data_IF_657517174813
#
_entry.id   IF_657517174813
#
_cell.length_a   1.000
_cell.length_b   1.000
_cell.length_c   1.000
_cell.angle_alpha   90.00
_cell.angle_beta   90.00
_cell.angle_gamma   90.00
#
_symmetry.space_group_name_H-M   'P 1'
#
loop_
_entity.id
_entity.type
_entity.pdbx_description
1 polymer ?
#
# COMPACT_ATOMS: atom_id res chain seq x y z
N UNK A 1 -52.35 -45.68 78.36
CA UNK A 1 -51.90 -45.87 76.28
C UNK A 1 -50.89 -45.12 75.76
N UNK A 2 -49.82 -45.53 75.48
CA UNK A 2 -48.75 -45.23 74.45
C UNK A 2 -48.43 -46.06 73.27
N UNK A 3 -48.69 -45.13 72.37
CA UNK A 3 -48.62 -45.67 70.77
C UNK A 3 -47.23 -44.97 70.21
N UNK A 4 -46.59 -46.51 70.14
CA UNK A 4 -45.89 -46.41 69.22
C UNK A 4 -45.64 -45.85 68.06
N UNK A 5 -44.90 -45.17 67.43
CA UNK A 5 -44.44 -44.63 65.90
C UNK A 5 -43.13 -45.15 65.52
N UNK A 6 -43.34 -45.97 64.34
CA UNK A 6 -41.85 -46.63 63.61
C UNK A 6 -41.26 -45.32 62.99
N UNK A 7 -39.92 -45.17 63.26
CA UNK A 7 -39.23 -44.54 62.05
C UNK A 7 -39.11 -45.66 60.55
N UNK A 8 -39.35 -44.45 59.21
CA UNK A 8 -38.62 -45.03 58.57
C UNK A 8 -37.88 -43.55 57.30
N UNK A 9 -36.44 -43.93 57.02
CA UNK A 9 -35.98 -43.11 56.44
C UNK A 9 -35.82 -42.02 55.46
N UNK A 10 -35.71 -40.57 55.57
CA UNK A 10 -36.07 -39.83 54.39
C UNK A 10 -34.24 -39.48 54.32
N UNK A 11 -33.79 -40.68 53.26
CA UNK A 11 -32.91 -40.53 52.26
C UNK A 11 -33.59 -40.48 50.82
N UNK A 12 -33.52 -39.34 50.35
CA UNK A 12 -33.74 -39.33 49.01
C UNK A 12 -34.50 -38.15 48.47
N UNK A 13 -33.66 -36.73 48.49
CA UNK A 13 -34.47 -35.69 47.68
C UNK A 13 -33.49 -34.29 47.81
N UNK A 14 -32.79 -34.16 48.74
CA UNK A 14 -31.57 -33.10 48.74
C UNK A 14 -30.17 -33.34 47.69
N UNK A 15 -29.87 -34.52 47.27
CA UNK A 15 -28.85 -35.06 46.49
C UNK A 15 -29.11 -34.81 44.83
N UNK A 16 -29.92 -34.62 44.21
CA UNK A 16 -30.30 -34.04 43.23
C UNK A 16 -30.71 -32.50 42.46
N UNK A 17 -30.97 -31.59 43.31
CA UNK A 17 -30.88 -30.36 43.22
C UNK A 17 -29.76 -29.80 43.24
N UNK A 18 -29.11 -30.28 43.81
CA UNK A 18 -27.71 -29.00 44.33
C UNK A 18 -26.59 -29.79 43.09
N UNK A 19 -26.86 -31.02 42.59
CA UNK A 19 -26.23 -31.29 41.00
C UNK A 19 -26.42 -30.82 39.79
N UNK A 20 -27.85 -30.17 40.17
CA UNK A 20 -28.44 -29.95 38.66
C UNK A 20 -28.71 -27.97 38.28
N UNK A 21 -27.95 -27.55 39.46
CA UNK A 21 -27.52 -26.07 39.73
C UNK A 21 -26.01 -25.28 39.00
N UNK A 22 -25.08 -26.15 39.55
CA UNK A 22 -23.72 -26.23 39.27
C UNK A 22 -23.32 -26.11 37.74
N UNK A 23 -24.12 -27.35 37.41
CA UNK A 23 -24.08 -27.54 35.67
C UNK A 23 -24.82 -26.22 34.58
N UNK A 24 -25.01 -24.90 35.11
CA UNK A 24 -25.63 -23.71 34.36
C UNK A 24 -24.64 -22.83 34.93
N UNK A 25 -24.12 -22.78 35.09
CA UNK A 25 -23.25 -21.31 35.63
C UNK A 25 -22.36 -21.46 33.84
N UNK A 26 -22.68 -21.46 32.60
CA UNK A 26 -22.44 -21.21 31.55
C UNK A 26 -21.39 -19.99 32.05
N UNK A 27 -19.66 -20.33 31.79
CA UNK A 27 -18.93 -19.76 32.17
C UNK A 27 -19.29 -18.28 31.23
N UNK A 28 -19.29 -17.45 31.32
CA UNK A 28 -19.33 -15.98 30.89
C UNK A 28 -18.19 -15.69 30.17
N UNK A 29 -17.53 -16.56 29.36
CA UNK A 29 -16.31 -15.99 28.91
C UNK A 29 -16.59 -14.97 28.16
N UNK A 30 -16.42 -13.69 28.68
CA UNK A 30 -16.12 -12.35 28.37
C UNK A 30 -14.82 -13.01 27.10
N UNK A 31 -15.10 -13.46 25.87
CA UNK A 31 -13.73 -13.13 25.17
C UNK A 31 -13.29 -11.59 25.33
N UNK A 32 -12.14 -11.40 25.39
CA UNK A 32 -11.52 -9.60 25.38
C UNK A 32 -11.74 -9.05 24.09
N UNK A 33 -12.34 -8.55 23.84
CA UNK A 33 -12.87 -7.91 22.44
C UNK A 33 -11.55 -7.48 22.23
N UNK A 34 -10.66 -7.88 21.58
CA UNK A 34 -9.30 -7.55 21.32
C UNK A 34 -9.67 -6.30 19.82
N UNK A 35 -9.47 -4.98 20.44
CA UNK A 35 -9.41 -3.97 19.18
C UNK A 35 -8.34 -4.15 18.58
N UNK A 36 -9.22 -4.71 17.43
CA UNK A 36 -8.23 -4.58 15.99
C UNK A 36 -7.47 -4.01 15.41
N UNK A 37 -6.51 -3.28 14.93
CA UNK A 37 -5.67 -2.34 14.63
C UNK A 37 -6.73 -1.57 13.24
N UNK A 38 -7.10 -1.00 13.42
CA UNK A 38 -7.75 0.05 12.53
C UNK A 38 -6.86 0.68 11.71
N UNK A 39 -7.30 0.75 10.45
CA UNK A 39 -6.92 1.24 9.14
C UNK A 39 -6.97 2.66 9.33
N UNK A 40 -6.34 3.46 8.91
CA UNK A 40 -7.30 4.59 9.21
C UNK A 40 -7.11 5.43 7.20
N UNK A 41 -8.51 5.34 6.81
CA UNK A 41 -8.55 5.74 5.75
C UNK A 41 -9.03 7.34 5.36
N UNK A 42 -8.20 7.67 4.97
CA UNK A 42 -8.01 9.06 4.39
C UNK A 42 -8.62 9.47 2.62
N UNK A 43 -9.11 10.69 2.83
CA UNK A 43 -9.66 10.92 0.86
C UNK A 43 -9.14 12.04 0.46
N UNK A 44 -8.48 12.45 -0.57
CA UNK A 44 -7.93 13.05 -1.31
C UNK A 44 -8.94 13.53 -2.72
N UNK A 45 -10.29 14.32 -2.43
CA UNK A 45 -11.19 14.88 -3.75
C UNK A 45 -11.32 16.05 -3.94
N UNK A 46 -11.83 16.36 -5.00
CA UNK A 46 -12.60 18.37 -5.20
C UNK A 46 -13.43 17.27 -6.40
N UNK A 47 -14.73 17.89 -6.68
CA UNK A 47 -15.41 18.39 -7.59
C UNK A 47 -15.07 17.47 -8.79
N UNK A 48 -14.26 17.57 -9.52
CA UNK A 48 -13.59 16.96 -10.94
C UNK A 48 -12.10 16.65 -10.83
N UNK A 49 -11.56 16.36 -11.77
CA UNK A 49 -9.99 15.81 -11.77
C UNK A 49 -9.12 16.67 -11.43
N UNK A 50 -9.66 18.24 -12.01
CA UNK A 50 -8.50 19.25 -11.56
C UNK A 50 -8.44 19.57 -10.09
N UNK A 51 -9.79 19.51 -9.70
CA UNK A 51 -10.27 19.61 -7.65
C UNK A 51 -9.20 18.58 -7.45
N UNK A 52 -9.31 17.35 -7.99
CA UNK A 52 -8.75 16.20 -7.10
C UNK A 52 -7.54 15.86 -7.33
N UNK A 53 -6.77 16.23 -8.26
CA UNK A 53 -5.62 16.75 -8.40
C UNK A 53 -4.58 17.82 -7.93
N UNK A 54 -5.26 18.54 -7.31
CA UNK A 54 -5.17 19.98 -6.56
C UNK A 54 -5.03 19.96 -5.22
N UNK A 55 -6.21 19.17 -4.40
CA UNK A 55 -6.16 18.29 -3.51
C UNK A 55 -4.87 17.65 -2.57
N UNK A 56 -4.49 16.78 -3.99
CA UNK A 56 -3.48 15.51 -4.01
C UNK A 56 -2.09 16.75 -3.83
N UNK A 57 -2.06 17.44 -4.60
CA UNK A 57 -0.76 18.16 -4.81
C UNK A 57 -0.18 19.39 -3.59
N UNK A 58 -1.21 19.69 -2.89
CA UNK A 58 -1.42 20.16 -1.64
C UNK A 58 -1.20 19.48 -0.46
N UNK A 59 -1.81 18.33 -0.45
CA UNK A 59 -1.25 16.94 0.38
C UNK A 59 0.09 16.34 0.67
N UNK A 60 0.84 16.54 -0.75
CA UNK A 60 2.07 16.07 -0.83
C UNK A 60 3.12 16.80 -0.97
N UNK A 61 2.88 18.39 -1.02
CA UNK A 61 3.67 19.83 -0.98
C UNK A 61 3.21 20.62 -0.20
N UNK A 62 3.83 20.83 0.64
CA UNK A 62 3.37 21.86 1.61
C UNK A 62 3.92 23.31 1.57
N UNK A 63 5.82 23.47 0.78
CA UNK A 63 5.57 24.22 -0.13
C UNK A 63 6.39 23.63 -1.15
N UNK A 64 6.28 24.71 -2.35
CA UNK A 64 6.97 24.69 -3.17
C UNK A 64 7.52 26.34 -4.23
N UNK A 65 9.13 25.84 -4.89
CA UNK A 65 9.72 27.20 -5.99
C UNK A 65 9.07 26.67 -7.28
N UNK A 66 8.71 25.13 -7.36
CA UNK A 66 8.54 24.86 -8.94
C UNK A 66 7.60 24.34 -9.24
N UNK A 67 6.64 24.20 -10.20
CA UNK A 67 5.25 23.54 -10.76
C UNK A 67 5.17 22.78 -11.76
N UNK A 68 4.43 21.79 -11.81
CA UNK A 68 4.37 21.19 -13.33
C UNK A 68 2.95 20.96 -13.54
N UNK A 69 2.87 21.69 -14.76
CA UNK A 69 1.33 21.55 -15.50
C UNK A 69 1.40 20.68 -16.14
N UNK A 70 0.41 19.65 -16.61
CA UNK A 70 0.16 18.43 -17.81
C UNK A 70 -1.21 18.65 -17.97
N UNK A 71 -1.48 17.99 -18.97
CA UNK A 71 -3.29 17.80 -19.35
C UNK A 71 -3.93 16.79 -18.64
N UNK A 72 -5.13 17.75 -17.93
CA UNK A 72 -5.94 16.53 -17.63
C UNK A 72 -6.98 15.76 -18.21
N UNK A 73 -6.94 15.98 -19.65
CA UNK A 73 -7.79 15.67 -21.04
C UNK A 73 -6.92 14.42 -21.45
N UNK A 74 -5.69 14.57 -21.47
CA UNK A 74 -4.97 13.49 -22.17
C UNK A 74 -3.56 12.50 -20.71
N UNK A 75 -3.54 11.14 -20.97
CA UNK A 75 -2.58 11.00 -19.59
C UNK A 75 -1.07 10.56 -20.07
N UNK A 76 -0.77 10.49 -21.21
CA UNK A 76 0.46 9.92 -21.55
C UNK A 76 1.70 11.00 -21.01
N UNK A 77 1.56 12.86 -21.21
CA UNK A 77 2.37 13.72 -20.90
C UNK A 77 2.76 13.70 -19.58
N UNK A 78 1.50 13.37 -18.78
CA UNK A 78 1.23 13.83 -17.02
C UNK A 78 1.93 12.39 -16.53
N UNK A 79 1.78 11.92 -17.22
CA UNK A 79 2.74 9.71 -16.58
C UNK A 79 4.18 10.58 -16.67
N UNK A 80 4.77 11.15 -18.02
CA UNK A 80 6.18 11.14 -18.25
C UNK A 80 6.78 12.24 -16.97
N UNK A 81 5.88 12.82 -16.47
CA UNK A 81 6.26 14.33 -15.42
C UNK A 81 6.43 13.65 -14.04
N UNK A 82 6.24 12.31 -13.79
CA UNK A 82 6.73 11.50 -12.11
C UNK A 82 8.14 12.06 -12.02
N UNK A 83 9.19 11.67 -13.17
CA UNK A 83 10.30 11.79 -12.65
C UNK A 83 11.04 13.15 -12.37
N UNK A 84 10.27 14.36 -13.33
CA UNK A 84 10.20 15.48 -13.03
C UNK A 84 9.71 16.48 -11.73
N UNK A 85 8.80 16.04 -11.26
CA UNK A 85 7.95 15.91 -9.98
C UNK A 85 9.29 15.53 -9.05
N UNK A 86 9.65 14.55 -9.00
CA UNK A 86 10.55 14.05 -7.93
C UNK A 86 12.23 14.59 -7.68
N UNK A 87 12.90 14.47 -9.71
CA UNK A 87 14.06 15.72 -9.65
C UNK A 87 13.80 17.15 -8.92
N UNK A 88 12.90 17.55 -9.04
CA UNK A 88 12.28 19.05 -8.84
C UNK A 88 11.75 19.15 -7.61
N UNK A 89 11.48 18.29 -7.21
CA UNK A 89 10.24 18.63 -5.82
C UNK A 89 9.32 19.79 -5.92
N UNK A 90 8.65 19.12 -7.05
CA UNK A 90 7.31 19.91 -7.98
C UNK A 90 6.21 19.15 -7.63
N UNK A 91 5.27 20.06 -7.16
CA UNK A 91 4.21 19.46 -7.39
C UNK A 91 3.68 19.32 -8.65
N UNK A 92 2.42 18.32 -9.34
CA UNK A 92 2.00 18.21 -10.51
C UNK A 92 0.60 18.64 -10.27
N UNK A 93 -0.10 19.24 -11.66
CA UNK A 93 -1.16 20.16 -11.20
C UNK A 93 -1.89 19.47 -12.81
N UNK A 94 -3.48 19.48 -12.69
CA UNK A 94 -3.88 19.14 -14.14
C UNK A 94 -4.83 20.73 -14.37
N UNK A 95 -4.77 20.71 -16.03
CA UNK A 95 -5.23 22.04 -16.81
C UNK A 95 -6.30 21.20 -17.76
N UNK A 96 -7.06 21.88 -17.91
CA UNK A 96 -7.55 21.70 -19.54
C UNK A 96 -6.90 22.18 -20.40
N UNK A 97 -7.28 21.48 -21.85
CA UNK A 97 -6.49 21.94 -23.11
C UNK A 97 -6.16 23.78 -23.05
N UNK A 98 -7.27 24.24 -23.35
CA UNK A 98 -7.96 25.73 -23.74
C UNK A 98 -7.08 26.77 -22.42
N UNK A 99 -7.62 26.34 -21.26
CA UNK A 99 -8.10 27.07 -20.00
C UNK A 99 -7.09 26.52 -18.97
N UNK A 100 -6.64 27.13 -17.97
CA UNK A 100 -6.45 26.73 -16.65
C UNK A 100 -7.90 27.14 -15.40
N UNK A 101 -7.64 25.73 -14.80
CA UNK A 101 -9.14 25.61 -13.90
C UNK A 101 -8.67 26.78 -13.12
N UNK A 102 -9.86 27.42 -12.18
CA UNK A 102 -9.39 28.43 -11.12
C UNK A 102 -8.79 27.61 -10.19
N UNK A 103 -9.34 26.33 -9.81
CA UNK A 103 -9.14 25.75 -8.53
C UNK A 103 -7.59 25.16 -8.66
N UNK A 104 -7.03 25.20 -10.29
CA UNK A 104 -6.02 24.60 -10.12
C UNK A 104 -4.74 26.23 -9.75
N UNK A 105 -5.23 27.04 -10.42
CA UNK A 105 -4.30 28.30 -10.30
C UNK A 105 -4.68 29.07 -8.55
N UNK A 106 -5.33 28.13 -7.98
CA UNK A 106 -5.85 28.46 -6.72
C UNK A 106 -5.06 27.52 -5.91
N UNK A 107 -4.34 26.46 -6.07
CA UNK A 107 -3.92 25.22 -5.29
C UNK A 107 -2.66 25.39 -5.80
N UNK A 108 -1.89 26.24 -6.86
CA UNK A 108 -0.65 26.69 -7.20
C UNK A 108 -0.58 27.75 -6.66
N UNK A 109 -1.52 28.90 -6.67
CA UNK A 109 -1.13 30.47 -5.52
C UNK A 109 -0.86 30.11 -4.06
N UNK A 110 -1.70 28.66 -3.57
CA UNK A 110 -1.37 28.32 -1.44
C UNK A 110 -0.32 27.13 -1.99
N UNK A 111 0.50 26.44 -2.88
CA UNK A 111 1.69 25.63 -2.54
C UNK A 111 2.69 26.34 -2.88
N UNK A 112 2.80 27.34 -3.91
CA UNK A 112 3.76 28.03 -4.59
C UNK A 112 4.41 29.33 -4.16
N UNK A 113 5.22 30.05 -3.15
CA UNK A 113 6.11 30.80 -2.29
C UNK A 113 6.28 31.75 -3.61
N UNK A 114 7.56 32.68 -3.36
CA UNK A 114 8.23 33.54 -3.87
C UNK A 114 9.13 32.62 -5.08
N UNK A 115 9.56 33.53 -5.61
CA UNK A 115 10.19 32.95 -6.88
C UNK A 115 9.62 31.51 -7.95
N UNK A 116 8.37 31.37 -8.35
CA UNK A 116 7.87 30.50 -9.23
C UNK A 116 7.73 30.22 -10.60
N UNK A 117 8.16 29.24 -10.95
CA UNK A 117 8.78 28.92 -11.76
C UNK A 117 7.37 27.62 -12.48
N UNK A 118 7.14 27.26 -13.35
CA UNK A 118 6.15 26.45 -13.52
C UNK A 118 6.63 25.83 -15.36
N UNK A 119 6.59 24.16 -15.23
CA UNK A 119 6.83 23.68 -16.26
C UNK A 119 5.78 22.86 -17.03
N UNK A 120 5.39 23.57 -18.03
CA UNK A 120 4.14 23.12 -18.96
C UNK A 120 4.47 21.62 -20.00
N UNK A 121 3.92 20.21 -19.35
CA UNK A 121 4.56 19.32 -20.51
C UNK A 121 3.59 19.02 -21.09
N UNK A 122 3.95 18.62 -22.50
CA UNK A 122 3.41 18.61 -23.61
C UNK A 122 3.42 19.68 -24.43
N UNK A 123 2.95 19.29 -25.76
CA UNK A 123 2.95 20.54 -26.89
C UNK A 123 1.32 21.24 -26.82
N UNK A 124 1.40 22.01 -27.81
CA UNK A 124 0.22 23.24 -27.59
C UNK A 124 -1.69 22.51 -27.58
N UNK A 125 -1.16 21.25 -28.42
CA UNK A 125 -2.71 20.59 -28.57
C UNK A 125 -2.67 19.54 -27.26
N UNK A 126 -1.73 19.50 -26.12
CA UNK A 126 -2.06 18.70 -25.03
C UNK A 126 -2.40 19.63 -23.97
N UNK A 127 -1.53 21.08 -23.96
CA UNK A 127 -2.09 22.56 -22.80
C UNK A 127 -1.49 23.18 -23.98
N UNK A 128 -2.67 24.22 -24.18
CA UNK A 128 -3.06 25.44 -25.33
C UNK A 128 -1.62 26.81 -24.65
N UNK A 129 -1.58 27.60 -25.45
CA UNK A 129 -0.97 29.00 -25.45
C UNK A 129 -1.34 29.69 -24.67
N UNK A 130 -2.74 29.61 -24.29
CA UNK A 130 -4.07 30.26 -23.69
C UNK A 130 -3.23 29.91 -22.01
N UNK A 131 -3.04 28.51 -21.45
CA UNK A 131 -2.68 28.43 -20.43
C UNK A 131 -1.43 28.99 -20.01
N UNK A 132 -0.38 29.10 -20.69
CA UNK A 132 0.97 29.63 -20.93
C UNK A 132 0.84 31.09 -20.44
N UNK A 133 -0.09 31.74 -21.02
CA UNK A 133 -0.65 33.38 -21.11
C UNK A 133 -1.06 33.63 -19.37
N UNK A 134 -2.02 32.60 -19.67
CA UNK A 134 -2.41 32.81 -17.92
C UNK A 134 -1.98 32.73 -17.16
N UNK A 135 -0.87 31.71 -16.93
CA UNK A 135 0.10 31.39 -15.87
C UNK A 135 1.00 32.51 -16.00
N UNK A 136 1.72 33.22 -17.06
CA UNK A 136 2.52 34.13 -17.09
C UNK A 136 2.11 35.83 -16.40
N UNK A 137 0.72 35.61 -16.99
CA UNK A 137 -0.03 36.79 -16.50
C UNK A 137 -0.22 36.61 -14.92
N UNK A 138 -0.55 36.06 -14.01
CA UNK A 138 -0.19 34.92 -12.71
C UNK A 138 1.29 35.75 -12.05
N UNK A 139 2.23 35.95 -12.79
CA UNK A 139 3.53 36.28 -12.19
C UNK A 139 4.31 34.76 -12.34
N UNK A 140 3.83 33.88 -13.09
CA UNK A 140 4.65 32.31 -12.83
C UNK A 140 5.93 32.32 -14.01
N UNK A 141 7.24 32.48 -14.23
CA UNK A 141 7.90 31.77 -14.77
C UNK A 141 7.45 31.02 -15.81
N UNK A 142 7.36 30.44 -17.39
CA UNK A 142 6.63 29.46 -17.63
C UNK A 142 7.70 29.02 -18.36
N UNK A 143 8.42 27.94 -18.50
CA UNK A 143 8.94 26.83 -19.79
C UNK A 143 7.88 25.75 -20.46
N UNK A 144 8.27 25.46 -21.31
CA UNK A 144 7.49 24.16 -22.13
C UNK A 144 8.08 23.02 -22.53
N UNK A 145 8.36 22.01 -22.18
CA UNK A 145 9.11 20.49 -22.05
C UNK A 145 7.93 19.72 -22.84
N UNK A 146 8.48 19.53 -24.51
CA UNK A 146 7.47 18.59 -25.64
C UNK A 146 8.59 18.15 -26.42
N UNK A 147 8.27 17.40 -26.72
CA UNK A 147 8.95 16.55 -28.18
C UNK A 147 7.28 16.79 -29.20
N UNK A 148 7.92 16.08 -30.88
CA UNK A 148 6.93 15.83 -31.58
C UNK A 148 5.71 15.00 -31.38
N UNK A 149 5.82 14.21 -30.58
CA UNK A 149 5.15 13.20 -30.04
C UNK A 149 5.38 13.10 -28.15
N UNK A 150 3.89 12.00 -27.91
CA UNK A 150 4.24 11.68 -26.82
C UNK A 150 5.68 10.71 -26.03
N UNK A 151 6.30 10.39 -27.35
CA UNK A 151 7.42 9.35 -27.13
C UNK A 151 8.48 10.29 -26.95
N UNK A 152 8.50 11.33 -27.63
CA UNK A 152 9.82 12.58 -27.96
C UNK A 152 9.51 13.30 -26.14
N UNK A 153 8.14 13.78 -26.00
CA UNK A 153 7.97 14.83 -24.54
C UNK A 153 8.72 13.70 -23.78
N UNK A 154 8.28 12.40 -23.70
CA UNK A 154 8.54 11.62 -22.57
C UNK A 154 10.14 11.63 -22.54
N UNK A 155 11.13 11.40 -23.59
CA UNK A 155 12.63 12.26 -23.29
C UNK A 155 12.59 13.22 -23.15
N UNK A 156 12.06 14.34 -23.45
CA UNK A 156 12.24 15.27 -23.64
C UNK A 156 12.18 16.07 -21.38
N UNK A 157 11.16 15.29 -20.70
CA UNK A 157 11.10 14.90 -19.55
C UNK A 157 12.20 14.88 -19.04
N UNK A 158 12.22 13.53 -19.19
CA UNK A 158 13.41 12.61 -18.68
C UNK A 158 15.08 13.15 -18.65
N UNK A 159 15.48 13.83 -20.05
CA UNK A 159 16.20 15.42 -20.34
C UNK A 159 16.70 15.97 -19.30
N UNK A 160 15.17 16.61 -18.99
CA UNK A 160 14.91 18.03 -18.21
C UNK A 160 15.30 17.35 -16.89
N UNK A 161 14.75 16.61 -16.24
CA UNK A 161 14.69 15.20 -15.08
C UNK A 161 16.23 16.02 -14.71
N UNK A 162 17.25 15.54 -15.44
CA UNK A 162 18.72 15.74 -15.16
C UNK A 162 19.47 16.51 -14.94
N UNK A 163 18.53 18.20 -15.10
CA UNK A 163 19.19 19.41 -14.81
C UNK A 163 19.23 19.55 -13.22
N UNK A 164 18.56 18.48 -12.34
CA UNK A 164 18.63 18.75 -10.89
C UNK A 164 18.65 17.30 -10.23
N UNK A 165 18.89 16.31 -10.78
CA UNK A 165 19.00 14.76 -10.24
C UNK A 165 19.42 14.06 -11.53
N UNK A 166 20.40 13.36 -11.16
CA UNK A 166 20.92 11.92 -11.90
C UNK A 166 19.65 10.76 -12.12
N UNK A 167 19.89 10.00 -13.05
CA UNK A 167 18.53 8.99 -13.55
C UNK A 167 19.20 7.92 -12.22
N UNK A 168 17.74 7.27 -11.49
CA UNK A 168 18.00 6.26 -10.63
C UNK A 168 18.35 5.15 -10.73
N UNK A 169 19.01 4.47 -10.17
CA UNK A 169 19.55 3.74 -10.05
C UNK A 169 18.58 2.00 -9.57
N UNK A 170 18.74 0.95 -9.76
CA UNK A 170 18.20 -0.18 -8.94
C UNK A 170 19.15 -1.69 -9.47
N UNK A 171 19.80 -1.91 -8.40
CA UNK A 171 20.55 -2.97 -8.52
C UNK A 171 22.03 -2.53 -9.22
N UNK A 172 22.09 -1.07 -8.91
CA UNK A 172 23.30 -0.15 -10.05
C UNK A 172 23.72 -0.07 -10.96
N UNK A 173 22.35 -0.64 -11.62
CA UNK A 173 22.04 0.13 -12.86
C UNK A 173 21.22 1.40 -13.43
N UNK A 174 21.30 2.46 -13.99
CA UNK A 174 20.60 3.31 -14.47
C UNK A 174 19.47 2.54 -15.16
N UNK A 175 17.84 2.83 -14.74
CA UNK A 175 16.98 2.42 -14.48
C UNK A 175 16.13 3.21 -15.16
N UNK A 176 14.92 2.79 -16.54
CA UNK A 176 14.43 3.69 -16.84
C UNK A 176 12.67 2.58 -17.00
N UNK A 177 11.45 3.13 -17.20
CA UNK A 177 10.73 2.28 -17.40
C UNK A 177 10.11 2.34 -18.42
N UNK A 178 9.60 1.30 -18.92
CA UNK A 178 9.02 1.15 -20.47
C UNK A 178 7.30 0.93 -19.95
N UNK A 179 6.34 1.91 -20.83
CA UNK A 179 5.28 1.72 -21.36
C UNK A 179 4.62 1.86 -22.18
N UNK A 180 3.46 1.10 -22.72
CA UNK A 180 2.82 1.66 -23.76
C UNK A 180 2.08 2.60 -23.73
N UNK A 181 2.19 3.36 -25.09
CA UNK A 181 1.73 4.82 -25.09
C UNK A 181 0.33 5.29 -24.89
N UNK A 182 -0.33 3.90 -25.46
CA UNK A 182 -1.82 4.10 -24.98
C UNK A 182 -2.70 3.53 -24.56
N UNK A 183 -2.23 2.73 -23.82
CA UNK A 183 -2.56 1.51 -22.71
C UNK A 183 -2.34 2.43 -21.26
N UNK A 184 -2.78 3.46 -20.73
CA UNK A 184 -2.72 3.97 -19.65
C UNK A 184 -2.72 2.97 -18.04
N UNK A 185 -3.64 2.27 -18.18
CA UNK A 185 -4.40 1.67 -17.05
C UNK A 185 -2.64 0.91 -16.12
N UNK A 186 -2.13 0.43 -17.32
CA UNK A 186 -0.74 -0.50 -16.75
C UNK A 186 -0.08 0.23 -16.48
N UNK A 187 0.10 1.78 -17.38
CA UNK A 187 1.60 2.53 -17.18
C UNK A 187 1.42 3.38 -16.18
N UNK A 188 0.01 3.88 -15.73
CA UNK A 188 0.07 4.78 -14.53
C UNK A 188 0.32 4.39 -12.96
N UNK A 189 0.57 2.98 -13.05
CA UNK A 189 1.28 2.24 -11.53
C UNK A 189 2.49 2.61 -11.39
N UNK A 190 2.95 2.89 -12.08
CA UNK A 190 4.50 2.90 -12.34
C UNK A 190 5.25 4.75 -11.71
N UNK A 191 3.94 5.09 -11.49
CA UNK A 191 4.05 6.96 -11.37
C UNK A 191 4.94 7.09 -10.11
N UNK A 192 4.54 6.76 -9.11
CA UNK A 192 5.03 6.82 -7.95
C UNK A 192 5.96 6.20 -7.54
N UNK A 193 6.46 5.00 -8.74
CA UNK A 193 8.19 4.79 -8.54
C UNK A 193 9.19 5.75 -9.52
N UNK A 194 8.76 6.09 -10.55
CA UNK A 194 9.07 7.06 -11.18
C UNK A 194 9.70 8.25 -10.43
N UNK A 195 8.32 8.84 -9.53
CA UNK A 195 8.75 10.25 -8.67
C UNK A 195 9.79 9.71 -7.67
N UNK A 196 9.66 8.57 -6.61
CA UNK A 196 10.33 8.17 -5.63
C UNK A 196 11.67 7.90 -6.36
N UNK A 197 11.98 7.23 -6.68
CA UNK A 197 13.31 6.73 -7.61
C UNK A 197 14.02 7.04 -8.61
N UNK A 198 13.23 8.23 -9.25
CA UNK A 198 14.18 9.02 -10.18
C UNK A 198 14.20 7.95 -11.57
N UNK A 199 13.30 7.25 -11.74
CA UNK A 199 13.33 6.57 -12.93
C UNK A 199 12.67 7.15 -14.16
N UNK A 200 13.37 7.43 -15.16
CA UNK A 200 12.26 7.88 -16.25
C UNK A 200 11.54 7.16 -17.08
N UNK A 201 10.02 7.56 -17.04
CA UNK A 201 9.12 7.07 -17.50
C UNK A 201 9.44 7.27 -18.99
N UNK A 202 9.31 6.41 -20.33
CA UNK A 202 9.98 5.93 -21.68
C UNK A 202 8.56 5.46 -22.39
N UNK A 203 8.06 5.84 -23.13
CA UNK A 203 7.13 5.21 -23.92
C UNK A 203 7.31 4.44 -25.30
N UNK A 204 6.61 3.03 -25.66
CA UNK A 204 6.33 2.51 -26.74
C UNK A 204 5.13 2.06 -27.19
N UNK A 205 5.48 1.85 -28.63
CA UNK A 205 3.70 1.06 -29.02
C UNK A 205 3.75 -0.31 -28.95
N UNK A 206 2.88 -0.69 -28.78
CA UNK A 206 2.67 -2.23 -28.60
C UNK A 206 3.47 -3.52 -28.99
N UNK A 207 3.84 -2.86 -30.54
CA UNK A 207 4.61 -4.14 -30.62
C UNK A 207 5.70 -3.99 -31.34
N UNK A 208 6.17 -2.26 -31.23
CA UNK A 208 8.02 -1.66 -31.59
C UNK A 208 8.03 -0.84 -30.83
N UNK A 209 9.37 -0.79 -30.10
CA UNK A 209 9.76 0.49 -29.52
C UNK A 209 10.30 1.83 -30.14
N UNK A 210 9.41 3.23 -29.91
CA UNK A 210 9.93 4.01 -30.96
C UNK A 210 10.90 4.56 -30.57
N UNK A 211 11.54 5.36 -32.00
CA UNK A 211 12.60 5.74 -32.25
C UNK A 211 13.46 6.40 -31.16
N UNK A 212 12.40 7.30 -30.29
CA UNK A 212 12.67 8.24 -29.58
C UNK A 212 13.13 7.90 -28.23
N UNK A 213 12.66 6.47 -28.18
CA UNK A 213 12.66 5.84 -26.94
C UNK A 213 13.80 4.91 -27.01
N UNK A 214 14.61 4.47 -28.12
CA UNK A 214 15.70 3.62 -28.87
C UNK A 214 16.96 4.30 -28.22
N UNK A 215 16.87 5.69 -29.09
CA UNK A 215 17.76 6.65 -28.70
C UNK A 215 17.98 7.18 -27.31
N UNK A 216 17.28 7.53 -25.98
CA UNK A 216 17.33 7.48 -25.30
C UNK A 216 17.68 5.80 -24.60
N UNK A 217 17.63 5.22 -24.25
CA UNK A 217 18.22 3.89 -23.99
C UNK A 217 19.68 3.64 -24.15
N UNK A 218 20.10 2.75 -23.90
CA UNK A 218 21.77 1.99 -23.53
C UNK A 218 22.75 3.37 -23.07
N UNK A 219 23.62 3.78 -24.77
CA UNK A 219 24.59 4.69 -24.07
C UNK A 219 24.83 6.02 -24.65
N UNK A 220 23.19 6.23 -24.52
CA UNK A 220 22.40 8.02 -24.41
C UNK A 220 22.71 8.25 -24.02
N UNK A 221 22.64 9.71 -23.99
CA UNK A 221 22.39 10.78 -22.75
C UNK A 221 22.35 10.42 -20.97
N UNK A 222 21.07 9.81 -21.09
CA UNK A 222 20.34 8.94 -20.06
C UNK A 222 21.11 7.54 -19.28
N UNK A 223 22.10 7.06 -20.45
CA UNK A 223 22.66 5.78 -20.04
C UNK A 223 22.02 4.80 -19.24
N UNK A 224 20.78 4.34 -19.77
CA UNK A 224 20.07 3.21 -19.82
C UNK A 224 20.47 1.83 -19.53
N UNK A 225 20.41 1.34 -18.31
CA UNK A 225 21.01 -0.02 -18.46
C UNK A 225 20.27 -1.21 -18.26
N UNK A 226 19.23 -0.86 -16.78
CA UNK A 226 17.81 -1.71 -16.94
C UNK A 226 16.75 -1.18 -17.06
N UNK A 227 15.89 -1.98 -18.04
CA UNK A 227 14.84 -1.40 -18.42
C UNK A 227 13.33 -2.24 -17.18
N UNK A 228 12.71 -1.78 -17.01
CA UNK A 228 11.29 -2.14 -16.08
C UNK A 228 10.49 -1.61 -17.07
N UNK A 229 9.86 -2.69 -17.81
CA UNK A 229 8.52 -2.94 -18.42
C UNK A 229 7.30 -2.68 -17.61
N UNK A 230 6.61 -1.82 -17.75
CA UNK A 230 5.02 -2.68 -17.01
C UNK A 230 4.06 -2.14 -17.75
N UNK A 231 3.15 -3.45 -17.88
CA UNK A 231 2.29 -4.13 -18.76
C UNK A 231 2.87 -5.64 -18.90
N UNK A 232 1.27 -6.58 -19.55
CA UNK A 232 1.86 -7.88 -19.68
C UNK A 232 2.45 -7.68 -21.40
N UNK A 233 2.30 -8.87 -22.41
CA UNK A 233 3.03 -8.94 -23.11
C UNK A 233 1.80 -8.21 -24.45
N UNK A 234 0.51 -8.26 -24.30
CA UNK A 234 -0.26 -7.74 -24.96
C UNK A 234 -0.32 -6.15 -24.74
N UNK A 235 0.13 -5.88 -24.00
CA UNK A 235 0.57 -4.24 -23.52
C UNK A 235 1.60 -3.60 -24.65
N UNK A 236 2.97 -4.72 -23.82
CA UNK A 236 4.40 -4.65 -24.70
C UNK A 236 4.59 -5.58 -25.10
N UNK A 237 4.63 -5.98 -26.55
CA UNK A 237 5.15 -7.49 -27.14
C UNK A 237 6.67 -7.79 -26.43
N UNK A 238 6.94 -9.14 -26.65
CA UNK A 238 8.20 -9.85 -26.56
C UNK A 238 9.20 -8.91 -27.28
N UNK A 239 8.41 -8.71 -28.75
CA UNK A 239 9.53 -7.53 -29.96
C UNK A 239 9.99 -6.46 -29.25
N UNK A 240 8.91 -5.77 -28.87
CA UNK A 240 9.76 -4.82 -27.74
C UNK A 240 10.91 -4.75 -26.81
N UNK A 241 10.60 -5.92 -25.97
CA UNK A 241 11.64 -6.27 -25.28
C UNK A 241 12.57 -6.85 -25.83
N UNK A 242 12.97 -7.66 -26.94
CA UNK A 242 14.16 -7.68 -28.04
C UNK A 242 14.83 -6.38 -28.33
N UNK A 243 13.80 -5.62 -29.03
CA UNK A 243 13.88 -4.32 -29.61
C UNK A 243 14.97 -3.27 -28.31
N UNK A 244 14.58 -3.62 -27.22
CA UNK A 244 15.40 -2.58 -25.99
C UNK A 244 16.16 -3.54 -25.47
N UNK A 245 16.77 -4.94 -25.65
CA UNK A 245 18.31 -5.70 -25.30
C UNK A 245 19.15 -5.42 -26.48
N UNK A 246 18.51 -4.69 -27.76
CA UNK A 246 19.53 -4.53 -28.74
C UNK A 246 19.57 -3.34 -28.54
N UNK A 247 19.63 -2.75 -27.47
CA UNK A 247 19.97 -0.82 -27.42
C UNK A 247 21.34 -1.00 -26.49
N UNK A 248 21.36 -2.21 -26.21
CA UNK A 248 22.46 -2.16 -24.76
C UNK A 248 22.05 -2.29 -23.45
N UNK A 249 20.61 -2.90 -23.30
CA UNK A 249 20.47 -2.21 -21.82
C UNK A 249 20.57 -3.90 -21.54
N UNK A 250 21.06 -4.22 -20.57
CA UNK A 250 21.93 -5.47 -19.73
C UNK A 250 20.86 -6.11 -18.85
N UNK A 251 19.67 -5.82 -18.43
CA UNK A 251 18.82 -6.11 -17.78
C UNK A 251 17.57 -5.24 -18.29
N UNK A 252 15.87 -6.43 -18.37
CA UNK A 252 14.64 -6.26 -17.93
C UNK A 252 14.09 -6.84 -17.37
N UNK A 253 13.19 -6.37 -16.44
CA UNK A 253 12.53 -6.68 -15.82
C UNK A 253 10.85 -6.21 -15.99
N UNK A 254 10.03 -7.47 -16.40
CA UNK A 254 8.36 -7.29 -16.55
C UNK A 254 7.68 -7.52 -15.30
N UNK A 255 7.11 -6.29 -15.55
CA UNK A 255 5.62 -6.80 -14.10
C UNK A 255 4.65 -5.97 -15.29
N UNK A 256 3.48 -6.94 -15.08
CA UNK A 256 1.99 -7.25 -15.80
C UNK A 256 1.33 -8.36 -15.72
N UNK A 257 0.03 -8.29 -15.13
CA UNK A 257 -1.08 -9.30 -15.16
C UNK A 257 -1.54 -9.24 -16.54
N UNK A 258 -2.70 -10.07 -16.58
CA UNK A 258 -3.88 -10.40 -17.10
C UNK A 258 -4.73 -9.24 -17.95
N UNK A 259 -4.69 -8.36 -16.27
CA UNK A 259 -5.44 -7.04 -16.45
C UNK A 259 -5.09 -6.09 -15.70
N UNK A 260 -5.34 -4.75 -15.60
CA UNK A 260 -4.59 -3.41 -14.78
C UNK A 260 -4.82 -4.02 -13.25
N UNK A 261 -5.68 -4.71 -13.00
CA UNK A 261 -5.84 -4.89 -11.44
C UNK A 261 -4.93 -5.54 -11.04
N UNK A 262 -4.43 -6.69 -11.62
CA UNK A 262 -3.92 -7.61 -11.75
C UNK A 262 -2.07 -7.34 -11.81
N UNK A 263 -1.81 -6.45 -13.13
CA UNK A 263 -0.71 -5.07 -12.95
C UNK A 263 -0.06 -4.94 -11.66
N UNK A 264 -1.65 -3.83 -11.29
CA UNK A 264 -1.20 -3.26 -10.15
C UNK A 264 -1.06 -3.85 -8.99
N UNK A 265 -1.33 -4.66 -8.83
CA UNK A 265 -1.04 -6.04 -7.96
C UNK A 265 0.42 -6.40 -7.60
N UNK A 266 0.80 -6.75 -9.20
CA UNK A 266 2.10 -7.59 -9.18
C UNK A 266 2.87 -5.96 -9.25
N UNK A 267 2.62 -5.36 -9.21
CA UNK A 267 3.44 -3.84 -9.24
C UNK A 267 3.48 -3.44 -7.43
N UNK A 268 2.38 -3.54 -7.11
CA UNK A 268 2.48 -3.55 -5.97
C UNK A 268 3.55 -4.22 -4.51
N UNK A 269 2.84 -5.65 -5.17
CA UNK A 269 4.20 -6.57 -4.57
C UNK A 269 5.90 -6.84 -4.77
N UNK A 270 5.87 -5.92 -5.75
CA UNK A 270 7.14 -5.78 -6.78
C UNK A 270 7.90 -4.72 -5.33
N UNK A 271 7.29 -3.91 -5.37
CA UNK A 271 7.24 -2.23 -4.74
C UNK A 271 7.65 -2.72 -3.00
N UNK A 272 6.97 -3.49 -2.90
CA UNK A 272 6.84 -4.05 -0.73
C UNK A 272 7.72 -5.12 -0.92
N UNK A 273 8.13 -6.03 -1.85
CA UNK A 273 9.11 -6.98 -1.92
C UNK A 273 10.75 -6.53 -1.64
N UNK A 274 10.95 -7.19 -0.42
CA UNK A 274 12.78 -7.50 -0.05
C UNK A 274 13.67 -7.16 -1.22
N UNK A 275 14.59 -6.79 -1.14
CA UNK A 275 15.98 -6.33 -2.27
C UNK A 275 16.33 -7.45 -2.74
N UNK A 276 16.26 -8.62 -1.73
CA UNK A 276 17.00 -10.11 -2.19
C UNK A 276 16.08 -10.40 -2.92
N UNK A 277 14.42 -10.40 -3.09
CA UNK A 277 13.69 -10.34 -4.19
C UNK A 277 13.37 -10.11 -5.47
N UNK A 278 14.25 -9.05 -5.35
CA UNK A 278 14.84 -8.18 -6.58
C UNK A 278 13.81 -6.77 -6.55
N UNK A 279 12.71 -6.46 -5.09
CA UNK A 279 11.58 -5.25 -4.83
C UNK A 279 12.45 -4.35 -4.34
N UNK A 280 11.48 -3.03 -4.26
CA UNK A 280 12.12 -2.16 -3.51
C UNK A 280 11.66 -1.54 -2.42
N UNK A 281 11.64 -2.83 -1.51
CA UNK A 281 11.46 -2.57 0.16
C UNK A 281 10.43 -0.94 0.75
N UNK A 282 9.37 -1.02 -0.23
CA UNK A 282 8.43 0.00 0.17
C UNK A 282 7.63 -0.26 1.53
N UNK A 283 7.34 0.46 2.54
CA UNK A 283 6.85 0.30 3.20
C UNK A 283 5.23 -0.26 2.91
N UNK A 284 4.92 -1.64 3.87
CA UNK A 284 3.46 -2.08 3.65
C UNK A 284 2.72 -1.17 4.64
N UNK A 285 2.75 -0.64 5.17
CA UNK A 285 1.74 0.18 5.83
C UNK A 285 0.88 1.24 4.87
N UNK A 286 0.98 1.30 4.18
CA UNK A 286 0.31 2.45 2.95
C UNK A 286 -0.21 1.66 1.86
N UNK A 287 -1.51 1.90 1.29
CA UNK A 287 -2.00 1.77 0.28
C UNK A 287 -2.85 3.04 -0.34
N UNK A 288 -2.69 3.15 -1.32
CA UNK A 288 -3.89 4.10 -2.24
C UNK A 288 -4.39 3.62 -3.34
N UNK A 289 -6.06 3.90 -3.06
CA UNK A 289 -6.75 3.11 -4.06
C UNK A 289 -7.31 3.81 -4.55
N UNK A 290 -7.48 3.85 -6.22
CA UNK A 290 -8.49 4.95 -7.39
C UNK A 290 -9.21 4.22 -8.59
N UNK A 291 -9.80 4.55 -8.61
CA UNK A 291 -10.88 4.08 -9.66
C UNK A 291 -10.13 3.72 -10.83
N UNK A 292 -10.28 2.30 -11.71
CA UNK A 292 -9.97 1.92 -13.03
C UNK A 292 -10.96 2.46 -13.98
N UNK A 293 -11.89 3.33 -13.98
CA UNK A 293 -12.70 3.54 -14.79
C UNK A 293 -11.88 4.68 -15.45
N UNK A 294 -11.27 5.61 -15.24
CA UNK A 294 -10.61 6.61 -15.80
C UNK A 294 -9.39 6.65 -15.24
N UNK A 295 -8.39 7.34 -15.44
CA UNK A 295 -6.81 7.81 -15.34
C UNK A 295 -6.50 9.03 -15.05
N UNK A 296 -7.53 10.54 -14.82
CA UNK A 296 -6.94 11.06 -14.44
C UNK A 296 -6.62 11.21 -11.84
N UNK A 297 -7.41 10.52 -11.43
CA UNK A 297 -6.93 10.71 -10.55
C UNK A 297 -5.92 9.46 -9.83
N UNK A 298 -5.63 8.42 -10.73
CA UNK A 298 -4.83 7.66 -10.80
C UNK A 298 -3.00 8.16 -10.79
N UNK A 299 -3.45 9.15 -11.92
CA UNK A 299 -2.45 10.18 -12.34
C UNK A 299 -1.73 11.34 -11.25
N UNK A 300 -2.96 11.80 -11.03
CA UNK A 300 -2.25 12.80 -9.48
C UNK A 300 -2.06 12.25 -8.67
N UNK A 301 -2.19 10.89 -8.29
CA UNK A 301 -2.09 10.25 -7.14
C UNK A 301 -0.32 9.89 -6.76
N UNK A 302 0.34 9.89 -8.20
CA UNK A 302 1.85 9.59 -8.93
C UNK A 302 2.87 10.23 -7.37
N UNK A 303 2.14 11.75 -7.32
CA UNK A 303 3.43 12.37 -6.40
C UNK A 303 2.89 12.00 -4.85
N UNK A 304 1.80 11.64 -4.58
CA UNK A 304 1.56 11.59 -3.17
C UNK A 304 2.15 9.68 -3.02
N UNK A 305 1.61 9.26 -4.23
CA UNK A 305 2.73 7.57 -4.02
C UNK A 305 4.14 7.64 -3.86
N UNK A 306 4.54 8.75 -5.09
CA UNK A 306 6.20 8.61 -4.21
C UNK A 306 6.71 9.64 -3.24
N UNK A 307 5.99 10.12 -2.67
CA UNK A 307 6.32 10.95 -1.91
C UNK A 307 6.40 10.06 -0.57
N UNK A 308 4.96 9.25 -0.28
CA UNK A 308 4.58 8.63 0.57
C UNK A 308 5.49 6.90 1.21
N UNK A 309 5.96 6.36 -0.34
CA UNK A 309 6.23 4.81 -0.75
C UNK A 309 4.72 4.25 -0.68
N UNK A 310 3.96 4.97 -1.10
CA UNK A 310 2.49 4.58 -1.03
C UNK A 310 2.15 3.27 -2.33
N UNK A 311 1.64 1.93 -2.17
CA UNK A 311 1.41 1.70 -3.39
C UNK A 311 -0.31 1.68 -4.08
N UNK A 312 0.19 1.78 -5.34
CA UNK A 312 -1.44 2.24 -6.19
C UNK A 312 -2.18 0.77 -6.57
N UNK A 313 -3.37 0.79 -6.14
CA UNK A 313 -4.52 -0.42 -6.30
C UNK A 313 -5.41 0.23 -6.97
N UNK A 314 -6.13 -0.46 -7.78
CA UNK A 314 -7.39 -0.40 -8.31
C UNK A 314 -8.54 -0.77 -7.89
N UNK A 315 -9.86 0.07 -7.34
CA UNK A 315 -10.86 -0.42 -7.65
C UNK A 315 -12.01 0.14 -8.32
N UNK A 316 -13.35 -0.20 -8.24
CA UNK A 316 -14.39 0.40 -9.32
C UNK A 316 -15.40 0.37 -8.66
N UNK A 317 -16.96 -0.05 -8.77
CA UNK A 317 -17.96 0.10 -8.08
C UNK A 317 -18.23 -1.04 -6.89
N UNK A 318 -17.14 -2.16 -6.93
CA UNK A 318 -16.66 -2.99 -6.00
C UNK A 318 -14.92 -2.66 -5.58
N UNK A 319 -14.39 -3.43 -4.54
CA UNK A 319 -12.71 -4.07 -4.64
C UNK A 319 -12.64 -4.79 -5.64
N UNK A 320 -11.91 -5.22 -6.26
CA UNK A 320 -11.48 -6.13 -7.44
C UNK A 320 -10.65 -7.23 -6.40
N UNK A 321 -10.72 -8.38 -6.80
CA UNK A 321 -10.38 -9.66 -6.36
C UNK A 321 -8.68 -9.43 -6.27
N UNK A 322 -8.07 -9.03 -6.91
CA UNK A 322 -6.81 -8.59 -7.02
C UNK A 322 -6.18 -7.63 -5.76
N UNK A 323 -7.17 -6.73 -5.68
CA UNK A 323 -6.88 -5.70 -4.10
C UNK A 323 -6.80 -6.33 -3.35
N UNK A 324 -8.22 -7.31 -3.26
CA UNK A 324 -8.50 -7.77 -2.12
C UNK A 324 -7.62 -8.74 -1.55
N UNK A 325 -6.52 -9.62 -2.29
CA UNK A 325 -6.07 -10.04 -2.31
C UNK A 325 -4.17 -9.75 -1.82
N UNK A 326 -3.92 -8.31 -2.24
CA UNK A 326 -3.09 -7.75 -1.73
C UNK A 326 -3.22 -7.07 -0.51
N UNK A 327 -4.13 -6.75 -0.04
CA UNK A 327 -4.88 -5.65 1.36
C UNK A 327 -4.89 -7.36 2.08
N UNK A 328 -5.62 -8.60 1.51
CA UNK A 328 -6.01 -9.00 2.55
C UNK A 328 -4.43 -10.38 2.91
N UNK A 329 -3.60 -9.90 2.09
CA UNK A 329 -2.27 -10.51 2.76
C UNK A 329 -2.06 -10.36 4.00
N UNK A 330 -1.35 -11.92 4.89
CA UNK A 330 -1.12 -11.90 5.97
C UNK A 330 0.17 -10.77 6.06
N UNK A 331 1.01 -10.36 5.32
CA UNK A 331 2.13 -9.57 5.43
C UNK A 331 1.86 -7.78 5.46
N UNK A 332 0.73 -7.64 4.64
CA UNK A 332 0.17 -5.96 4.21
C UNK A 332 -0.71 -5.64 5.49
N UNK A 333 -1.30 -6.92 5.55
CA UNK A 333 -2.22 -6.47 6.67
C UNK A 333 -2.14 -6.32 8.13
N UNK A 334 -0.99 -7.25 8.12
CA UNK A 334 -0.27 -6.88 9.60
C UNK A 334 0.62 -5.50 9.65
N UNK A 335 0.83 -4.78 8.40
CA UNK A 335 1.35 -3.62 8.51
C UNK A 335 0.42 -2.32 8.46
N UNK A 336 -0.29 -2.68 7.76
CA UNK A 336 -1.27 -1.46 6.95
C UNK A 336 -1.96 -0.79 8.24
N UNK A 337 -1.46 0.43 7.94
CA UNK A 337 -2.12 1.42 9.19
C UNK A 337 -2.67 2.76 8.11
N UNK A 338 -2.86 3.00 6.72
CA UNK A 338 -2.65 3.90 5.93
C UNK A 338 -3.80 3.28 4.95
N UNK A 339 -5.16 3.74 3.98
CA UNK A 339 -5.61 3.85 2.90
C UNK A 339 -5.82 5.27 2.34
N UNK A 340 -5.05 5.61 1.43
CA UNK A 340 -5.55 6.50 0.82
C UNK A 340 -6.74 6.52 -0.78
N UNK A 341 -7.89 7.14 -0.31
CA UNK A 341 -8.52 7.13 -1.45
C UNK A 341 -8.41 8.07 -2.56
N UNK A 342 -8.32 8.33 -3.71
CA UNK A 342 -8.14 9.83 -4.64
C UNK A 342 -9.10 9.86 -5.88
N UNK A 343 -9.75 10.40 -5.27
CA UNK A 343 -11.04 10.68 -6.08
C UNK A 343 -12.30 10.56 -5.34
N UNK A 344 -13.45 11.40 -5.57
CA UNK A 344 -14.64 11.21 -5.24
C UNK A 344 -15.16 10.78 -5.02
N UNK A 345 -16.75 10.01 -4.47
CA UNK A 345 -17.55 9.11 -4.07
C UNK A 345 -17.86 8.56 -5.26
N UNK A 346 -18.07 9.03 -6.42
CA UNK A 346 -18.18 8.60 -7.79
C UNK A 346 -17.03 8.14 -8.31
N UNK A 347 -15.66 8.17 -7.78
CA UNK A 347 -14.65 7.66 -8.47
C UNK A 347 -14.60 6.16 -7.20
N UNK A 348 -14.36 5.94 -6.17
CA UNK A 348 -13.77 5.27 -5.16
C UNK A 348 -14.95 5.51 -4.05
N UNK A 349 -16.30 4.65 -3.92
CA UNK A 349 -17.45 4.72 -3.52
C UNK A 349 -16.98 4.90 -2.05
N UNK A 350 -17.77 5.42 -1.19
CA UNK A 350 -17.47 4.80 -0.06
C UNK A 350 -17.84 3.42 0.69
N UNK A 351 -18.67 2.71 0.45
CA UNK A 351 -18.66 1.49 0.46
C UNK A 351 -17.73 0.58 0.15
N UNK A 352 -16.90 1.05 -0.83
CA UNK A 352 -15.73 0.61 -1.48
C UNK A 352 -14.59 0.74 -0.27
N UNK A 353 -14.60 2.14 -0.35
CA UNK A 353 -13.45 2.37 1.11
C UNK A 353 -13.68 2.10 2.08
N UNK A 354 -14.49 1.76 2.65
CA UNK A 354 -14.95 0.78 4.05
C UNK A 354 -14.49 -0.62 3.46
N UNK A 355 -14.35 -1.53 2.67
CA UNK A 355 -14.10 -2.78 2.44
C UNK A 355 -13.03 -3.09 2.31
N UNK A 356 -12.23 -1.87 1.75
CA UNK A 356 -10.40 -1.92 1.92
C UNK A 356 -10.42 -1.69 3.31
N UNK A 357 -10.96 -1.01 3.75
CA UNK A 357 -10.85 -0.65 5.35
C UNK A 357 -10.84 -1.91 6.47
N UNK A 358 -11.90 -2.60 5.88
CA UNK A 358 -12.08 -3.65 6.74
C UNK A 358 -11.63 -5.18 6.23
N UNK A 359 -11.07 -5.03 4.93
CA UNK A 359 -9.95 -6.03 4.20
C UNK A 359 -8.49 -6.02 5.03
N UNK A 360 -8.10 -4.74 5.22
CA UNK A 360 -6.73 -4.30 6.20
C UNK A 360 -7.00 -4.16 7.53
N UNK A 361 -8.38 -4.19 8.11
CA UNK A 361 -8.68 -4.31 9.33
C UNK A 361 -8.02 -6.06 9.61
N UNK A 362 -7.67 -5.66 10.42
CA UNK A 362 -7.00 -7.34 11.51
C UNK A 362 -7.28 -7.64 12.66
N UNK A 363 -8.61 -8.46 12.91
CA UNK A 363 -8.71 -8.53 14.09
C UNK A 363 -7.51 -9.11 14.89
N UNK A 364 -6.84 -8.60 16.07
CA UNK A 364 -5.88 -9.21 17.06
C UNK A 364 -5.73 -11.25 17.19
N UNK A 365 -5.43 -11.26 16.73
CA UNK A 365 -5.54 -12.72 17.16
C UNK A 365 -6.20 -12.96 18.58
N UNK A 366 -7.06 -14.06 18.93
CA UNK A 366 -7.91 -13.94 20.04
C UNK A 366 -7.03 -15.44 20.53
N UNK A 367 -6.00 -15.62 21.31
CA UNK A 367 -5.51 -16.65 21.71
C UNK A 367 -7.07 -17.79 22.81
N UNK A 368 -6.93 -18.98 21.66
CA UNK A 368 -7.85 -20.00 22.49
C UNK A 368 -6.80 -20.38 23.30
N UNK A 369 -7.23 -20.64 24.79
CA UNK A 369 -6.53 -21.40 25.35
C UNK A 369 -7.01 -22.31 25.81
N UNK A 370 -6.06 -23.40 26.11
CA UNK A 370 -6.82 -24.73 26.88
C UNK A 370 -5.83 -25.10 28.00
N UNK A 371 -6.47 -25.76 28.74
CA UNK A 371 -5.73 -26.92 29.80
C UNK A 371 -6.18 -27.60 29.88
N UNK A 372 -5.47 -29.23 30.11
CA UNK A 372 -6.05 -30.23 30.61
C UNK A 372 -6.18 -30.33 32.34
N UNK A 373 -7.11 -30.86 33.00
CA UNK A 373 -7.83 -30.91 34.11
C UNK A 373 -6.63 -32.18 34.61
N UNK A 374 -6.33 -31.71 35.84
CA UNK A 374 -4.91 -32.54 36.09
C UNK A 374 -3.53 -32.02 35.59
N UNK A 375 -3.36 -31.27 34.39
CA UNK A 375 -2.31 -31.87 33.88
C UNK A 375 -1.76 -30.35 33.90
N UNK A 376 0.10 -30.04 33.54
CA UNK A 376 0.56 -29.04 33.99
C UNK A 376 1.32 -27.99 32.84
N UNK A 377 0.16 -28.47 31.71
CA UNK A 377 0.55 -27.15 30.31
C UNK A 377 -0.71 -26.48 29.69
N UNK A 378 -0.16 -25.28 29.72
CA UNK A 378 -1.12 -24.66 29.37
C UNK A 378 -0.94 -24.52 28.02
N UNK A 379 -1.76 -24.64 26.50
CA UNK A 379 -2.02 -24.39 24.98
C UNK A 379 -2.61 -23.12 24.85
N UNK A 380 -1.75 -22.37 24.63
CA UNK A 380 -1.80 -20.68 23.68
C UNK A 380 -1.68 -21.46 22.02
N UNK A 381 -3.15 -21.08 21.52
CA UNK A 381 -3.77 -21.12 20.03
C UNK A 381 -3.67 -19.72 19.44
N UNK A 382 -2.84 -19.27 18.86
CA UNK A 382 -3.20 -17.80 17.97
C UNK A 382 -3.80 -18.97 16.65
N UNK A 383 -5.29 -17.87 16.01
CA UNK A 383 -5.97 -18.49 14.72
C UNK A 383 -5.11 -18.04 14.00
N UNK A 384 -4.16 -17.44 13.40
CA UNK A 384 -3.60 -16.85 12.43
C UNK A 384 -2.34 -16.72 12.83
N UNK A 385 -1.22 -16.80 11.63
CA UNK A 385 0.24 -17.03 11.84
C UNK A 385 0.79 -15.72 12.47
N UNK A 386 1.69 -16.26 13.35
CA UNK A 386 2.55 -15.67 14.77
C UNK A 386 3.89 -16.15 14.82
N UNK A 387 4.98 -15.81 14.50
CA UNK A 387 5.99 -16.10 14.93
C UNK A 387 6.29 -15.99 16.15
N UNK A 388 7.46 -16.75 16.85
CA UNK A 388 7.86 -16.79 18.40
C UNK A 388 8.60 -14.80 18.29
N UNK A 389 8.79 -14.41 17.08
CA UNK A 389 9.36 -13.11 17.16
C UNK A 389 8.34 -11.87 17.69
N UNK A 390 7.07 -11.92 17.25
CA UNK A 390 6.35 -11.18 17.32
C UNK A 390 4.81 -11.39 18.47
N UNK A 391 5.54 -12.41 19.48
CA UNK A 391 4.60 -13.07 20.61
C UNK A 391 6.01 -12.05 21.40
N UNK A 392 5.50 -11.14 22.57
CA UNK A 392 6.22 -9.94 23.37
C UNK A 392 5.69 -11.22 24.69
N UNK A 393 6.55 -12.27 25.01
CA UNK A 393 6.48 -13.33 26.15
C UNK A 393 5.50 -12.02 27.49
N UNK A 394 5.96 -11.40 28.02
CA UNK A 394 5.92 -10.03 29.09
C UNK A 394 4.08 -9.94 29.28
N UNK A 395 3.08 -10.31 27.82
CA UNK A 395 2.23 -9.78 27.59
C UNK A 395 1.30 -11.11 27.57
N UNK A 396 1.51 -12.31 28.11
CA UNK A 396 1.08 -13.37 28.54
C UNK A 396 0.84 -13.43 30.01
N UNK A 397 -0.53 -13.16 30.70
CA UNK A 397 -0.22 -13.07 31.89
C UNK A 397 -1.53 -14.04 32.19
N UNK A 398 -1.81 -15.10 33.64
CA UNK A 398 -2.43 -15.22 34.02
C UNK A 398 -3.16 -14.51 35.43
N UNK A 399 -4.40 -14.44 35.74
CA UNK A 399 -4.59 -13.64 36.74
C UNK A 399 -4.41 -12.39 36.29
N UNK A 400 -4.39 -11.78 35.57
CA UNK A 400 -3.55 -10.31 35.31
C UNK A 400 -2.13 -10.12 35.74
N UNK A 401 -1.59 -11.13 36.56
CA UNK A 401 0.35 -11.24 36.70
C UNK A 401 0.63 -12.00 35.32
N UNK A 402 1.89 -11.10 34.92
CA UNK A 402 2.54 -11.22 33.99
C UNK A 402 3.09 -12.46 34.35
N UNK A 403 3.34 -13.46 33.70
CA UNK A 403 4.07 -15.06 33.72
C UNK A 403 5.97 -14.62 33.33
N UNK A 404 6.45 -14.58 34.79
CA UNK A 404 7.85 -13.89 34.41
C UNK A 404 8.82 -14.82 34.41
N UNK A 405 8.73 -16.02 34.54
CA UNK A 405 9.45 -17.13 34.83
C UNK A 405 10.78 -17.48 33.69
N UNK A 406 11.37 -16.72 33.74
CA UNK A 406 12.77 -17.29 33.01
C UNK A 406 13.43 -18.44 33.98
N UNK A 407 12.79 -18.45 35.10
CA UNK A 407 14.06 -19.67 36.25
C UNK A 407 13.16 -20.72 37.05
N UNK A 408 12.04 -20.89 36.64
CA UNK A 408 11.87 -22.46 37.26
C UNK A 408 11.70 -23.65 36.60
N UNK A 409 13.24 -24.11 36.17
CA UNK A 409 13.03 -25.33 36.21
C UNK A 409 11.70 -26.56 36.17
N UNK A 410 11.35 -26.68 35.22
CA UNK A 410 11.01 -28.53 34.83
C UNK A 410 10.52 -28.82 33.49
N UNK A 411 11.15 -28.22 32.12
CA UNK A 411 10.78 -28.44 30.70
C UNK A 411 11.84 -29.07 30.10
N UNK A 412 11.88 -30.02 29.33
CA UNK A 412 13.39 -30.67 28.92
C UNK A 412 13.12 -30.21 27.63
N UNK A 413 12.02 -29.50 27.24
CA UNK A 413 11.70 -29.13 25.97
C UNK A 413 11.48 -27.20 25.72
N UNK A 414 12.17 -26.72 24.78
CA UNK A 414 11.80 -25.13 24.84
C UNK A 414 10.24 -25.06 25.13
N UNK A 415 10.25 -23.50 26.20
CA UNK A 415 8.87 -22.84 26.68
C UNK A 415 7.91 -22.47 25.44
N UNK A 416 8.63 -22.08 24.39
CA UNK A 416 7.39 -21.89 23.17
C UNK A 416 8.07 -22.52 22.13
N UNK A 417 7.16 -23.37 21.61
CA UNK A 417 7.67 -23.76 19.96
C UNK A 417 6.55 -23.60 19.31
N UNK A 418 7.09 -22.86 18.11
CA UNK A 418 6.01 -22.47 16.74
C UNK A 418 6.38 -23.79 15.95
N UNK A 419 4.96 -24.12 16.22
CA UNK A 419 4.38 -25.38 14.83
C UNK A 419 4.49 -24.80 13.26
N UNK A 420 4.59 -25.49 12.51
CA UNK A 420 4.75 -25.80 10.67
C UNK A 420 2.97 -24.82 10.52
N UNK A 421 2.43 -24.82 11.31
CA UNK A 421 1.23 -24.02 11.01
C UNK A 421 0.82 -22.89 11.40
N UNK A 422 1.76 -22.41 12.05
CA UNK A 422 2.45 -20.94 12.36
C UNK A 422 1.64 -20.70 13.97
N UNK A 423 1.35 -21.74 14.68
CA UNK A 423 0.95 -21.62 15.91
C UNK A 423 2.08 -22.09 16.99
N UNK A 424 1.78 -20.93 17.88
CA UNK A 424 2.72 -21.30 19.27
C UNK A 424 2.85 -21.91 20.08
N UNK A 425 2.73 -22.73 20.92
CA UNK A 425 2.28 -23.57 22.13
C UNK A 425 3.37 -22.79 22.89
N UNK A 426 3.00 -22.82 24.01
CA UNK A 426 3.60 -22.39 25.38
C UNK A 426 3.49 -23.34 26.63
N UNK A 427 4.61 -23.73 26.74
CA UNK A 427 4.75 -25.22 28.19
C UNK A 427 4.68 -24.86 29.42
N UNK A 428 4.19 -24.47 30.77
CA UNK A 428 3.87 -23.67 31.56
C UNK A 428 4.78 -24.83 32.81
N UNK A 429 5.65 -24.33 33.69
CA UNK A 429 6.16 -25.37 34.99
C UNK A 429 5.62 -24.76 35.33
N UNK A 430 5.11 -25.53 36.66
CA UNK A 430 4.38 -25.22 38.55
C UNK A 430 3.66 -24.14 38.35
N UNK A 431 2.22 -23.88 38.06
CA UNK A 431 1.49 -23.18 38.96
C UNK A 431 -0.37 -24.06 39.11
N UNK A 432 -0.15 -23.83 40.65
CA UNK A 432 -1.59 -24.29 40.33
C UNK A 432 -2.86 -23.82 40.15
N UNK A 433 -3.21 -24.26 38.71
CA UNK A 433 -3.87 -23.82 38.10
C UNK A 433 -5.66 -24.17 38.83
N UNK A 434 -6.65 -23.42 38.96
CA UNK A 434 -7.92 -23.47 39.26
C UNK A 434 -8.82 -23.56 38.15
N UNK A 435 -9.82 -23.78 37.64
CA UNK A 435 -11.19 -24.00 36.99
C UNK A 435 -11.72 -22.04 37.91
N UNK A 436 -11.57 -20.96 36.49
CA UNK A 436 -11.96 -19.81 36.83
C UNK A 436 -11.11 -18.82 36.86
N UNK A 437 -9.75 -19.24 36.77
CA UNK A 437 -8.26 -18.67 36.34
C UNK A 437 -8.61 -17.66 35.14
N UNK A 438 -8.27 -16.44 35.00
CA UNK A 438 -8.37 -15.57 33.75
C UNK A 438 -7.15 -15.75 33.35
N UNK A 439 -7.13 -16.08 31.64
CA UNK A 439 -5.71 -16.16 30.61
C UNK A 439 -5.63 -15.57 29.86
N UNK A 440 -4.96 -14.11 29.73
CA UNK A 440 -4.54 -13.56 28.89
C UNK A 440 -3.39 -13.55 27.54
N UNK A 441 -3.06 -13.56 25.93
CA UNK A 441 -1.70 -13.26 26.01
C UNK A 441 -2.18 -12.15 25.00
N UNK A 442 -1.02 -11.31 24.87
CA UNK A 442 -1.22 -10.32 23.14
C UNK A 442 -0.10 -10.12 22.73
N UNK A 443 -0.16 -9.79 20.83
CA UNK A 443 1.07 -9.42 20.43
C UNK A 443 1.41 -8.36 20.92
N UNK A 444 2.71 -7.61 20.76
CA UNK A 444 3.07 -6.20 20.87
C UNK A 444 2.63 -5.15 20.55
N UNK A 445 2.05 -3.96 21.22
CA UNK A 445 0.93 -3.36 21.46
C UNK A 445 2.01 -2.48 20.62
N UNK A 446 1.93 -2.41 18.97
CA UNK A 446 2.39 -1.54 17.47
C UNK A 446 3.20 -0.95 18.48
N UNK A 447 4.19 -1.13 18.79
CA UNK A 447 5.75 -0.40 19.13
C UNK A 447 6.87 -0.77 18.10
N UNK A 448 6.93 -0.28 17.10
CA UNK A 448 7.78 -0.32 15.84
C UNK A 448 9.07 -1.78 16.88
N UNK A 449 9.11 -2.70 15.85
CA UNK A 449 10.39 -3.78 15.88
C UNK A 449 10.78 -3.37 14.89
N UNK A 450 11.58 -2.29 14.39
CA UNK A 450 12.74 -2.63 12.94
C UNK A 450 13.99 -3.38 13.02
N UNK A 451 13.59 -4.74 12.97
CA UNK A 451 15.34 -5.15 12.06
C UNK A 451 14.98 -4.87 10.63
#
# INVERSE_FOLDING_TARGET
MSIRSQRVSKRSFVAVVAAAVIASMLALVSTPVSAGATVTPKRYSGLDRYATAAAVAEAAYSSATKAIIVSGENFADGLSASVLSGAASAPVFLTQQAALPAVTAAAMGRVMGANKTVYIIGGENAVGAGVATTLTGLGYTVTRVSGADRAATAVAVATKAKDWAAVGTHAGLNTAIVVNDTAWADAVVAGGLSEASLYPILMTNADSLTASTSAALGIGSLNIKQVIIVGGTSAVSSAVETEILATQVSSVIRVGGANRQETAKLFAEKLTGTVASGGWAWSRAKATIVTSNNFADALASAQWNGAQNSVLLYTADSVPAETSAYIGSTLVKAALTNVYAIGGTSAVPAAVLTAVDDLGTYAKAVPTITAAEGGNTITVTFGEMMTIGGLVLANVKINNAAITNTTDIALADPWAVENADGTVTLTVASHDYQVGNAVSASPEDGGAQMM
#
